data_IF_153903070281
#
_entry.id   IF_153903070281
#
_cell.length_a   1.000
_cell.length_b   1.000
_cell.length_c   1.000
_cell.angle_alpha   90.00
_cell.angle_beta   90.00
_cell.angle_gamma   90.00
#
_symmetry.space_group_name_H-M   'P 1'
#
loop_
_entity.id
_entity.type
_entity.pdbx_description
1 polymer ?
#
# COMPACT_ATOMS: atom_id res chain seq x y z
N UNK A 1 -16.02 -8.59 -0.09
CA UNK A 1 -14.95 -9.62 0.06
C UNK A 1 -15.43 -10.58 1.49
N UNK A 2 -14.56 -11.82 1.20
CA UNK A 2 -14.73 -12.62 2.69
C UNK A 2 -12.84 -12.80 3.17
N UNK A 3 -13.30 -12.52 4.55
CA UNK A 3 -11.32 -12.80 4.61
C UNK A 3 -11.38 -13.85 5.51
N UNK A 4 -10.30 -15.32 5.46
CA UNK A 4 -10.16 -16.23 6.09
C UNK A 4 -8.88 -15.93 6.82
N UNK A 5 -8.85 -15.83 8.34
CA UNK A 5 -8.04 -15.63 8.78
C UNK A 5 -7.09 -17.22 9.49
N UNK A 6 -6.12 -17.66 9.54
CA UNK A 6 -5.19 -18.71 9.63
C UNK A 6 -4.31 -18.46 10.77
N UNK A 7 -3.59 -19.90 10.99
CA UNK A 7 -2.22 -19.40 11.80
C UNK A 7 -2.41 -19.18 13.52
N UNK A 8 -1.15 -19.63 14.09
CA UNK A 8 -1.05 -18.34 15.36
C UNK A 8 -1.51 -17.22 15.49
N UNK A 9 -2.20 -16.81 16.19
CA UNK A 9 -2.36 -15.42 15.70
C UNK A 9 -2.88 -14.79 15.06
N UNK A 10 -3.37 -15.06 14.26
CA UNK A 10 -4.12 -14.97 12.76
C UNK A 10 -3.37 -14.28 11.85
N UNK A 11 -1.87 -15.02 11.67
CA UNK A 11 -0.80 -14.23 11.09
C UNK A 11 -0.81 -14.52 9.61
N UNK A 12 -1.97 -15.47 9.06
CA UNK A 12 -1.82 -15.34 7.42
C UNK A 12 -3.66 -15.57 7.49
N UNK A 13 -3.23 -14.86 5.83
CA UNK A 13 -4.73 -14.32 5.32
C UNK A 13 -5.36 -14.91 4.30
N UNK A 14 -6.18 -15.36 3.72
CA UNK A 14 -6.91 -15.49 2.76
C UNK A 14 -8.09 -14.50 2.33
N UNK A 15 -8.01 -14.23 1.64
CA UNK A 15 -9.13 -12.99 0.58
C UNK A 15 -9.73 -13.39 -0.71
N UNK A 16 -11.18 -13.79 -0.79
CA UNK A 16 -11.85 -13.89 -2.17
C UNK A 16 -12.40 -11.97 -1.84
N UNK A 17 -12.12 -11.82 -3.28
CA UNK A 17 -12.76 -10.41 -3.59
C UNK A 17 -13.25 -10.22 -4.82
N UNK A 18 -14.97 -10.74 -4.83
CA UNK A 18 -15.32 -10.97 -6.71
C UNK A 18 -15.57 -9.27 -6.67
N UNK A 19 -16.17 -8.88 -7.77
CA UNK A 19 -16.33 -8.05 -8.92
C UNK A 19 -17.44 -7.95 -9.77
N UNK A 20 -17.42 -7.14 -10.65
CA UNK A 20 -18.51 -7.04 -11.61
C UNK A 20 -18.40 -5.56 -12.06
N UNK A 21 -17.51 -5.29 -13.36
CA UNK A 21 -17.36 -4.44 -13.60
C UNK A 21 -18.43 -4.08 -14.88
N UNK A 22 -19.88 -3.68 -15.05
CA UNK A 22 -20.84 -3.85 -15.89
C UNK A 22 -20.19 -3.03 -17.01
N UNK A 23 -19.63 -1.84 -17.23
CA UNK A 23 -19.30 -1.42 -18.54
C UNK A 23 -18.66 -2.07 -19.19
N UNK A 24 -17.52 -2.98 -19.04
CA UNK A 24 -16.65 -3.19 -19.52
C UNK A 24 -17.38 -4.88 -19.92
N UNK A 25 -18.42 -5.47 -19.27
CA UNK A 25 -18.43 -6.68 -18.59
C UNK A 25 -18.04 -7.36 -18.27
N UNK A 26 -17.34 -7.50 -17.53
CA UNK A 26 -16.00 -8.20 -16.81
C UNK A 26 -16.64 -8.74 -15.18
N UNK A 27 -16.77 -10.24 -15.28
CA UNK A 27 -17.03 -10.55 -13.89
C UNK A 27 -15.64 -11.40 -13.14
N UNK A 28 -15.50 -11.31 -12.52
CA UNK A 28 -14.26 -12.34 -11.52
C UNK A 28 -13.83 -12.18 -9.98
N UNK A 29 -13.03 -12.49 -9.90
CA UNK A 29 -12.85 -12.68 -8.16
C UNK A 29 -10.93 -12.94 -8.33
N UNK A 30 -10.47 -11.55 -7.55
CA UNK A 30 -9.53 -11.44 -7.09
C UNK A 30 -9.11 -12.39 -5.95
N UNK A 31 -8.05 -13.60 -5.80
CA UNK A 31 -7.80 -14.80 -4.78
C UNK A 31 -6.20 -14.04 -4.39
N UNK A 32 -6.56 -13.26 -3.04
CA UNK A 32 -5.53 -12.84 -2.29
C UNK A 32 -4.62 -13.83 -1.03
N UNK A 33 -3.54 -14.14 -1.19
CA UNK A 33 -3.15 -14.81 -0.28
C UNK A 33 -2.25 -14.56 0.50
N UNK A 34 -1.82 -14.23 1.96
CA UNK A 34 -1.11 -13.29 3.03
C UNK A 34 -0.39 -14.21 3.93
N UNK A 35 0.75 -15.13 3.68
CA UNK A 35 1.61 -15.78 4.55
C UNK A 35 2.83 -15.47 4.95
N UNK A 36 2.91 -15.38 6.05
CA UNK A 36 3.89 -14.86 6.90
C UNK A 36 5.12 -16.02 7.42
N UNK A 37 4.69 -17.43 7.20
CA UNK A 37 6.04 -18.56 7.42
C UNK A 37 6.65 -18.62 6.27
N UNK A 38 6.42 -18.66 4.87
CA UNK A 38 6.96 -19.31 4.06
C UNK A 38 8.14 -18.42 2.94
N UNK A 39 8.41 -17.32 3.72
CA UNK A 39 9.50 -16.30 3.26
C UNK A 39 10.76 -17.17 3.04
N UNK A 40 11.22 -18.20 3.31
CA UNK A 40 12.31 -18.76 3.07
C UNK A 40 12.13 -19.93 1.65
N UNK A 41 11.06 -20.10 1.60
CA UNK A 41 10.62 -21.55 0.92
C UNK A 41 9.91 -21.39 -0.64
N UNK A 42 9.29 -19.88 -0.67
CA UNK A 42 8.42 -19.61 -1.67
C UNK A 42 9.16 -18.40 -2.34
N UNK A 43 9.68 -17.77 -2.86
CA UNK A 43 10.56 -16.30 -3.20
C UNK A 43 9.15 -15.36 -2.87
N UNK A 44 8.21 -15.63 -3.33
CA UNK A 44 6.49 -14.56 -3.42
C UNK A 44 5.81 -14.77 -2.43
N UNK A 45 5.51 -14.40 -1.19
CA UNK A 45 4.38 -15.19 -0.02
C UNK A 45 3.39 -14.18 -1.09
N UNK A 46 3.19 -14.65 -2.24
CA UNK A 46 1.97 -13.65 -2.96
C UNK A 46 1.58 -14.93 -4.23
N UNK A 47 1.21 -15.69 -4.03
CA UNK A 47 0.13 -16.44 -5.02
C UNK A 47 -1.43 -15.76 -4.88
N UNK A 48 -1.55 -14.66 -5.59
CA UNK A 48 -2.64 -14.32 -5.94
C UNK A 48 -2.45 -14.67 -6.99
N UNK A 49 -3.79 -14.59 -7.28
CA UNK A 49 -4.74 -15.48 -8.78
C UNK A 49 -5.67 -14.17 -9.02
N UNK A 50 -5.82 -13.87 -10.09
CA UNK A 50 -7.48 -13.26 -10.86
C UNK A 50 -8.04 -14.47 -11.23
N UNK A 51 -9.35 -14.86 -11.27
CA UNK A 51 -10.12 -15.55 -12.38
C UNK A 51 -10.81 -14.83 -12.74
N UNK A 52 -11.32 -14.57 -14.21
CA UNK A 52 -12.41 -13.99 -14.69
C UNK A 52 -13.29 -14.78 -15.34
N UNK A 53 -14.33 -14.29 -15.35
CA UNK A 53 -15.32 -15.25 -16.09
C UNK A 53 -16.49 -14.57 -17.13
N UNK A 54 -17.23 -15.00 -17.94
CA UNK A 54 -17.88 -14.90 -18.92
C UNK A 54 -19.34 -13.90 -18.15
N UNK A 55 -19.64 -12.83 -18.32
CA UNK A 55 -20.95 -12.15 -18.10
C UNK A 55 -22.16 -12.91 -18.10
N UNK A 56 -22.02 -13.40 -19.44
CA UNK A 56 -23.12 -14.21 -19.99
C UNK A 56 -23.82 -15.24 -19.58
N UNK A 57 -22.45 -16.32 -19.45
CA UNK A 57 -22.81 -17.97 -19.03
C UNK A 57 -21.87 -17.95 -18.02
N UNK A 58 -21.20 -17.18 -17.03
CA UNK A 58 -20.59 -17.43 -15.82
C UNK A 58 -19.51 -18.81 -16.30
N UNK A 59 -19.17 -19.01 -17.41
CA UNK A 59 -17.90 -19.91 -17.58
C UNK A 59 -16.68 -18.47 -17.40
N UNK A 60 -15.53 -19.35 -17.11
CA UNK A 60 -14.16 -18.98 -16.45
C UNK A 60 -13.49 -19.13 -17.25
N UNK A 61 -12.94 -17.72 -18.39
CA UNK A 61 -12.35 -17.85 -19.47
C UNK A 61 -10.94 -17.72 -18.95
N UNK A 62 -10.00 -17.57 -17.91
CA UNK A 62 -8.79 -16.56 -17.80
C UNK A 62 -8.89 -16.94 -16.03
N UNK A 63 -6.97 -17.11 -16.15
CA UNK A 63 -6.76 -17.07 -14.61
C UNK A 63 -5.24 -16.75 -14.79
N UNK A 64 -5.05 -15.83 -14.33
CA UNK A 64 -4.20 -14.73 -14.27
C UNK A 64 -3.34 -14.60 -12.67
N UNK A 65 -1.95 -14.56 -12.85
CA UNK A 65 -1.04 -14.56 -11.72
C UNK A 65 -1.42 -12.90 -11.16
N UNK A 66 -1.83 -12.65 -10.25
CA UNK A 66 -2.16 -11.57 -10.03
C UNK A 66 -1.31 -10.40 -8.81
N UNK A 67 -0.34 -10.89 -8.94
CA UNK A 67 1.14 -10.41 -7.67
C UNK A 67 1.08 -8.67 -8.09
N UNK A 68 1.73 -8.69 -9.70
CA UNK A 68 1.96 -7.33 -9.83
C UNK A 68 0.09 -6.36 -9.87
N UNK A 69 -0.52 -6.91 -10.43
CA UNK A 69 -1.94 -6.38 -10.29
C UNK A 69 -2.18 -5.76 -8.87
N UNK A 70 -2.20 -6.67 -7.65
CA UNK A 70 -2.26 -6.44 -6.41
C UNK A 70 -1.45 -5.46 -6.08
N UNK A 71 -0.39 -5.07 -6.21
CA UNK A 71 0.72 -4.27 -5.83
C UNK A 71 0.49 -2.51 -6.30
N UNK A 72 0.18 -2.67 -7.42
CA UNK A 72 -0.52 -1.61 -8.36
C UNK A 72 -1.40 -1.05 -8.20
N UNK A 73 -2.35 -1.78 -8.15
CA UNK A 73 -3.86 -1.61 -7.63
C UNK A 73 -4.40 -0.75 -6.15
N UNK A 74 -3.26 -1.53 -5.25
CA UNK A 74 -3.62 -0.90 -3.75
C UNK A 74 -2.80 -0.06 -3.17
N UNK A 75 -1.43 -0.19 -3.48
CA UNK A 75 -0.76 1.36 -3.32
C UNK A 75 -0.60 2.28 -4.44
N UNK A 76 -0.03 1.83 -5.18
CA UNK A 76 0.48 2.61 -6.74
C UNK A 76 -1.25 3.19 -7.23
N UNK A 77 -2.31 2.42 -7.21
CA UNK A 77 -3.72 3.25 -7.27
C UNK A 77 -4.27 3.61 -6.63
N UNK A 78 -4.76 2.92 -5.21
CA UNK A 78 -5.80 3.07 -4.37
C UNK A 78 -5.19 4.69 -3.89
N UNK A 79 -4.24 4.36 -3.03
CA UNK A 79 -3.57 5.43 -2.02
C UNK A 79 -3.21 6.55 -3.11
N UNK A 80 -3.19 6.34 -4.45
CA UNK A 80 -3.06 7.50 -4.84
C UNK A 80 -4.05 8.02 -5.73
N UNK A 81 -5.34 7.70 -5.93
CA UNK A 81 -6.10 8.32 -6.17
C UNK A 81 -6.91 9.21 -5.29
N UNK A 82 -7.56 8.39 -3.99
CA UNK A 82 -7.48 9.22 -2.90
C UNK A 82 -6.63 10.48 -2.66
N UNK A 83 -5.08 10.22 -2.82
CA UNK A 83 -4.13 11.59 -2.47
C UNK A 83 -4.64 12.56 -3.41
N UNK A 84 -5.11 12.18 -4.86
CA UNK A 84 -5.50 13.26 -5.75
C UNK A 84 -6.74 14.57 -5.52
N UNK A 85 -7.52 13.67 -4.44
CA UNK A 85 -8.47 14.35 -4.49
C UNK A 85 -8.59 14.95 -2.78
N UNK A 86 -7.81 14.61 -1.82
CA UNK A 86 -7.46 15.16 -0.80
C UNK A 86 -6.35 15.57 -0.37
N UNK A 87 -5.10 15.57 -0.91
CA UNK A 87 -4.00 15.98 -0.96
C UNK A 87 -3.53 17.11 -1.74
N UNK A 88 -2.80 18.23 -1.01
CA UNK A 88 -2.54 19.04 -1.79
C UNK A 88 -1.84 19.34 -3.07
N UNK A 89 -1.95 19.48 -4.27
CA UNK A 89 -1.19 19.78 -5.44
C UNK A 89 -0.33 20.40 -4.99
N UNK A 90 0.49 20.96 -4.11
CA UNK A 90 1.63 21.02 -3.67
C UNK A 90 2.87 20.51 -2.72
N UNK A 91 1.78 19.62 -2.85
CA UNK A 91 3.10 18.46 -1.99
C UNK A 91 4.20 18.23 -2.43
N UNK A 92 5.82 18.41 -1.18
CA UNK A 92 6.27 17.97 -1.74
C UNK A 92 7.58 17.18 -1.17
N UNK A 93 7.01 16.55 -0.06
CA UNK A 93 7.47 15.74 0.76
C UNK A 93 6.68 14.60 0.94
N UNK A 94 6.74 13.11 0.34
CA UNK A 94 6.53 11.72 0.66
C UNK A 94 7.11 11.25 1.39
N UNK A 95 6.45 10.98 2.42
CA UNK A 95 6.95 9.48 3.53
C UNK A 95 6.28 8.05 3.29
N UNK A 96 7.05 7.24 3.11
CA UNK A 96 6.52 5.98 3.53
C UNK A 96 7.02 5.26 3.93
N UNK A 97 5.93 4.85 4.86
CA UNK A 97 6.28 4.06 6.15
C UNK A 97 6.35 2.21 5.77
N UNK A 98 7.10 1.53 5.56
CA UNK A 98 6.83 0.33 5.13
C UNK A 98 7.61 -0.05 3.73
N UNK A 99 8.55 -0.69 3.46
CA UNK A 99 9.47 -0.16 1.83
C UNK A 99 9.14 -1.99 1.37
N UNK A 100 8.58 -2.41 1.86
CA UNK A 100 7.98 -3.53 0.98
C UNK A 100 7.52 -3.60 -0.26
N UNK A 101 6.69 -4.53 -1.56
CA UNK A 101 6.47 -4.55 -2.52
C UNK A 101 5.18 -3.21 -2.58
N UNK A 102 4.49 -3.16 -1.79
CA UNK A 102 3.41 -2.14 -1.79
C UNK A 102 3.78 -0.55 -1.75
N UNK A 103 4.95 -0.59 -0.53
CA UNK A 103 5.60 0.44 -0.39
C UNK A 103 6.41 1.44 -1.80
N UNK A 104 7.07 0.04 -2.60
CA UNK A 104 7.81 0.24 -3.92
C UNK A 104 6.59 0.80 -4.68
N UNK A 105 5.57 0.40 -4.98
CA UNK A 105 4.52 0.32 -5.97
C UNK A 105 3.73 1.81 -5.46
N UNK A 106 3.37 1.77 -4.54
CA UNK A 106 3.31 3.66 -3.99
C UNK A 106 3.84 4.32 -4.28
N UNK A 107 5.41 4.57 -4.42
CA UNK A 107 6.13 5.44 -4.72
C UNK A 107 6.04 5.28 -6.20
N UNK A 108 5.97 4.50 -6.40
CA UNK A 108 5.77 4.73 -8.17
C UNK A 108 4.90 5.69 -8.32
N UNK A 109 3.57 5.42 -8.12
CA UNK A 109 2.57 5.24 -8.13
C UNK A 109 2.42 7.33 -7.91
N UNK A 110 2.55 7.60 -6.25
CA UNK A 110 2.64 8.54 -6.10
C UNK A 110 3.93 10.00 -6.86
N UNK A 111 4.91 9.61 -7.09
CA UNK A 111 6.28 10.14 -7.84
C UNK A 111 5.20 10.44 -9.47
N UNK A 112 4.61 9.25 -10.33
CA UNK A 112 3.87 9.79 -11.37
C UNK A 112 2.65 10.51 -11.11
N UNK A 113 2.29 10.73 -9.97
CA UNK A 113 1.12 11.61 -9.85
C UNK A 113 1.60 12.73 -9.58
N UNK A 114 2.36 13.21 -8.81
CA UNK A 114 2.41 14.35 -7.69
C UNK A 114 3.67 14.76 -8.19
N UNK A 115 4.15 15.43 -9.77
CA UNK A 115 5.47 15.62 -10.15
C UNK A 115 6.37 16.89 -9.37
N UNK A 116 5.47 17.68 -8.41
CA UNK A 116 6.26 18.69 -7.63
C UNK A 116 7.11 17.71 -6.12
N UNK A 117 6.52 16.70 -6.01
CA UNK A 117 7.50 16.42 -4.84
C UNK A 117 8.84 16.12 -4.91
N UNK A 118 9.78 16.94 -4.11
CA UNK A 118 10.99 16.80 -4.44
C UNK A 118 11.81 16.11 -2.81
N UNK A 119 11.20 15.35 -2.23
CA UNK A 119 11.34 14.69 -1.13
C UNK A 119 11.00 13.18 -0.73
N UNK A 120 11.60 12.12 -0.99
CA UNK A 120 11.16 11.01 -0.36
C UNK A 120 11.93 10.46 1.20
N UNK A 121 10.92 10.07 1.90
CA UNK A 121 11.07 10.11 3.22
C UNK A 121 10.73 8.64 3.64
N UNK A 122 11.61 7.42 3.21
CA UNK A 122 11.20 6.05 3.61
C UNK A 122 12.01 5.76 5.15
N UNK A 123 10.71 4.95 5.50
CA UNK A 123 11.17 4.07 6.53
C UNK A 123 10.79 2.71 6.50
N UNK A 124 11.57 1.85 7.00
CA UNK A 124 11.46 0.73 7.18
C UNK A 124 12.46 -0.26 8.34
N UNK A 125 12.04 -0.97 8.92
CA UNK A 125 12.90 -1.62 9.74
C UNK A 125 14.04 -2.50 9.46
N UNK A 126 13.68 -2.93 7.69
CA UNK A 126 14.54 -3.60 7.24
C UNK A 126 15.31 -2.88 6.24
N UNK A 127 16.50 -2.97 6.59
CA UNK A 127 17.86 -1.97 5.54
C UNK A 127 17.82 -2.64 4.57
N UNK A 128 17.41 -3.91 4.15
CA UNK A 128 17.50 -4.00 2.46
C UNK A 128 16.42 -3.58 1.74
N UNK A 129 15.48 -3.35 2.55
CA UNK A 129 14.04 -2.65 1.81
C UNK A 129 14.67 -0.83 1.36
N UNK A 130 14.96 -0.32 2.64
CA UNK A 130 15.78 1.00 2.20
C UNK A 130 16.70 1.06 1.39
N UNK A 131 17.74 0.41 0.81
CA UNK A 131 18.63 0.24 -0.15
C UNK A 131 18.04 -0.36 -1.72
N UNK A 132 17.06 -1.00 -1.51
CA UNK A 132 16.25 -1.20 -2.98
C UNK A 132 15.59 0.51 -3.09
N UNK A 133 15.09 0.74 -2.19
CA UNK A 133 14.32 2.50 -2.54
C UNK A 133 15.75 3.23 -3.38
N UNK A 134 16.41 3.39 -2.64
CA UNK A 134 17.53 4.12 -3.25
C UNK A 134 17.76 3.49 -4.40
N UNK A 135 18.36 2.50 -4.33
CA UNK A 135 18.96 2.11 -5.70
C UNK A 135 17.51 2.71 -7.12
N UNK A 136 16.60 2.32 -6.36
CA UNK A 136 15.08 2.06 -7.67
C UNK A 136 15.00 3.72 -7.99
N UNK A 137 14.59 4.77 -6.90
CA UNK A 137 14.28 5.79 -7.23
C UNK A 137 15.45 7.33 -7.31
N UNK A 138 16.71 6.69 -6.43
CA UNK A 138 17.48 7.66 -5.84
C UNK A 138 17.92 8.77 -7.09
N UNK A 139 17.72 8.49 -8.52
CA UNK A 139 18.13 9.14 -10.09
C UNK A 139 16.70 10.17 -9.96
N UNK A 140 15.64 9.95 -9.41
CA UNK A 140 14.29 10.57 -9.54
C UNK A 140 14.11 11.71 -8.52
N UNK A 141 14.49 11.48 -7.15
CA UNK A 141 14.16 12.20 -6.02
C UNK A 141 15.06 12.41 -5.12
N UNK A 142 15.43 12.75 -4.15
CA UNK A 142 16.03 13.34 -3.39
C UNK A 142 15.61 12.18 -1.95
N UNK A 143 16.35 11.44 -1.78
CA UNK A 143 15.52 10.35 -0.57
C UNK A 143 16.69 10.05 0.86
N UNK A 144 15.69 9.97 1.82
CA UNK A 144 16.20 10.24 3.13
C UNK A 144 15.85 8.95 3.65
N UNK A 145 16.56 8.15 4.26
CA UNK A 145 15.81 7.08 5.32
C UNK A 145 16.38 6.80 6.40
N UNK A 146 14.87 6.60 7.00
CA UNK A 146 14.90 6.67 8.74
C UNK A 146 14.52 5.04 8.79
N UNK A 147 14.93 4.52 10.30
CA UNK A 147 14.29 3.01 10.72
C UNK A 147 13.39 3.65 12.12
N UNK A 148 12.72 4.99 12.35
CA UNK A 148 12.59 5.58 13.36
C UNK A 148 10.99 6.59 12.15
N UNK A 149 9.97 5.71 11.83
CA UNK A 149 8.59 6.73 11.67
C UNK A 149 8.55 8.03 12.19
N UNK A 150 8.47 8.22 13.10
CA UNK A 150 8.52 9.63 13.77
C UNK A 150 9.06 10.43 12.43
N UNK A 151 10.77 10.96 12.91
CA UNK A 151 11.49 10.88 11.64
C UNK A 151 10.74 11.65 10.57
N UNK A 152 10.71 10.17 9.91
CA UNK A 152 10.13 10.06 8.77
C UNK A 152 8.73 10.88 8.57
N UNK A 153 7.81 11.09 8.92
CA UNK A 153 6.70 11.69 8.96
C UNK A 153 5.97 13.03 9.64
N UNK A 154 7.19 13.64 10.28
CA UNK A 154 6.89 14.83 10.69
C UNK A 154 6.80 16.07 9.34
N UNK A 155 7.61 16.16 8.42
CA UNK A 155 7.71 17.26 7.83
C UNK A 155 6.82 16.81 6.82
N UNK A 156 6.54 15.42 6.47
CA UNK A 156 5.50 14.66 5.30
C UNK A 156 4.50 15.67 4.83
N UNK A 157 3.80 15.94 3.30
CA UNK A 157 2.64 16.39 3.54
C UNK A 157 2.12 15.39 2.80
N UNK A 158 2.80 14.27 2.08
CA UNK A 158 2.04 13.01 2.08
C UNK A 158 2.41 11.51 3.02
N UNK A 159 1.66 10.89 3.58
CA UNK A 159 1.93 9.91 4.29
C UNK A 159 1.30 8.70 4.16
N UNK A 160 2.08 7.48 3.37
CA UNK A 160 1.77 6.41 2.76
C UNK A 160 2.70 5.87 3.47
N UNK A 161 1.15 4.73 4.72
CA UNK A 161 1.55 3.56 5.76
C UNK A 161 0.98 2.17 4.80
N UNK A 162 2.15 1.39 4.73
CA UNK A 162 1.80 0.02 4.21
C UNK A 162 2.57 -0.98 4.88
N UNK A 163 2.58 -1.23 6.13
CA UNK A 163 2.91 -2.23 6.70
C UNK A 163 2.51 -3.13 7.51
N UNK A 164 3.01 -4.35 8.14
CA UNK A 164 2.37 -5.59 8.35
C UNK A 164 2.27 -5.44 10.47
N UNK A 165 2.56 -4.55 10.63
CA UNK A 165 2.11 -3.84 12.17
C UNK A 165 1.26 -3.93 12.86
N UNK A 166 0.94 -4.64 13.99
CA UNK A 166 0.03 -4.99 14.69
C UNK A 166 -0.19 -3.68 15.82
N UNK A 167 0.60 -2.82 15.94
CA UNK A 167 -0.05 -1.60 16.76
C UNK A 167 0.85 -0.13 15.63
N UNK A 168 0.05 0.93 16.62
CA UNK A 168 0.65 1.90 15.54
C UNK A 168 1.39 2.39 15.52
N UNK A 169 1.89 2.52 13.89
CA UNK A 169 3.43 3.29 13.80
C UNK A 169 4.05 4.25 13.56
N UNK A 170 2.54 5.20 13.12
CA UNK A 170 2.45 6.28 12.77
C UNK A 170 0.74 7.06 14.15
N UNK A 171 1.54 8.11 15.06
CA UNK A 171 0.74 8.70 15.48
C UNK A 171 0.05 10.16 15.15
N UNK A 172 -1.00 10.48 15.20
CA UNK A 172 -1.26 11.91 14.89
C UNK A 172 -1.03 12.97 14.82
N UNK A 173 -0.22 12.82 16.56
CA UNK A 173 0.79 14.21 16.90
C UNK A 173 2.05 14.74 16.24
N UNK A 174 2.43 13.27 15.51
CA UNK A 174 3.70 13.35 14.81
C UNK A 174 3.18 14.05 13.08
N UNK A 175 2.04 14.16 12.91
CA UNK A 175 1.48 14.59 11.48
C UNK A 175 1.42 16.24 11.14
N UNK A 176 2.33 16.87 10.29
CA UNK A 176 1.87 18.15 9.99
C UNK A 176 -0.08 18.65 9.56
N UNK A 177 -0.31 19.75 10.16
CA UNK A 177 -1.20 20.18 9.92
C UNK A 177 -1.28 20.47 8.02
N UNK A 178 -2.61 19.30 8.03
CA UNK A 178 -3.42 19.31 6.45
C UNK A 178 -2.38 18.31 5.96
N UNK A 179 -1.35 17.25 6.63
CA UNK A 179 -0.79 16.16 5.52
C UNK A 179 -1.97 15.20 5.28
N UNK A 180 -2.04 14.42 4.05
CA UNK A 180 -2.82 13.44 3.51
C UNK A 180 -1.92 12.33 4.27
N UNK A 181 -3.06 11.61 4.75
CA UNK A 181 -2.43 9.83 5.31
C UNK A 181 -3.54 8.65 4.34
N UNK A 182 -2.85 8.02 4.11
CA UNK A 182 -3.30 6.39 3.29
C UNK A 182 -2.40 5.29 4.36
N UNK A 183 -3.71 4.50 5.07
CA UNK A 183 -3.13 3.33 5.63
C UNK A 183 -3.60 2.52 4.84
N UNK A 184 -3.18 1.35 4.16
CA UNK A 184 -3.41 1.05 3.09
C UNK A 184 -3.47 -1.13 3.63
N UNK A 185 -2.92 -1.17 4.46
CA UNK A 185 -2.76 -2.79 5.03
C UNK A 185 -3.64 -3.47 6.31
N UNK A 186 -3.32 -2.25 7.02
CA UNK A 186 -4.17 -2.71 8.50
C UNK A 186 -4.23 -1.36 9.21
N UNK A 187 -5.99 -1.67 9.64
CA UNK A 187 -6.30 -0.67 10.98
C UNK A 187 -5.76 -0.74 11.86
N UNK A 188 -4.81 -1.18 12.02
CA UNK A 188 -3.68 -1.34 13.76
C UNK A 188 -2.38 -0.33 13.64
N UNK A 189 -1.66 -0.17 11.95
CA UNK A 189 -0.81 0.48 12.33
C UNK A 189 -0.88 2.24 12.10
N UNK A 190 -2.07 2.14 12.02
CA UNK A 190 -2.34 4.07 12.20
C UNK A 190 -2.82 3.88 13.69
N UNK A 191 -2.52 5.25 14.42
CA UNK A 191 -2.93 5.57 15.39
C UNK A 191 -4.74 5.62 14.97
N UNK A 192 -5.33 5.33 15.94
CA UNK A 192 -7.06 5.83 15.47
C UNK A 192 -7.66 7.42 15.65
N UNK A 193 -6.85 8.06 16.46
CA UNK A 193 -6.62 9.74 16.59
C UNK A 193 -6.51 10.24 15.19
N UNK A 194 -6.10 9.27 14.40
CA UNK A 194 -6.17 9.91 12.78
C UNK A 194 -7.17 10.45 12.10
N UNK A 195 -8.00 8.77 12.55
CA UNK A 195 -9.71 9.38 11.83
C UNK A 195 -10.29 9.76 12.77
N UNK A 196 -10.31 9.93 14.09
CA UNK A 196 -11.03 10.84 14.92
C UNK A 196 -11.04 12.16 14.65
N UNK A 197 -9.88 12.89 13.94
CA UNK A 197 -9.69 14.33 14.21
C UNK A 197 -8.98 14.67 12.97
N UNK A 198 -9.02 13.76 11.80
CA UNK A 198 -8.99 14.01 10.46
C UNK A 198 -10.66 14.88 10.21
N UNK A 199 -9.70 15.87 8.88
CA UNK A 199 -11.00 16.27 8.70
C UNK A 199 -11.94 16.21 7.45
N UNK A 200 -11.32 15.81 6.90
CA UNK A 200 -11.98 14.22 5.98
C UNK A 200 -11.15 13.25 6.24
N UNK A 201 -12.42 12.25 6.17
CA UNK A 201 -12.04 10.84 5.85
C UNK A 201 -13.13 9.72 5.26
#
# INVERSE_FOLDING_TARGET
SSDLWMGKENANMLIAMPAHIKDKKIVGMKWVNMFTYQQEAIPSSYGNLLLLNHEENGQPYAIIEATAITSMRTAGGHGVVAAKYLAKEDSKVLAVVGCGAEGISGIRGFLSAFPKLEELRACDRNPKALDKVKKEFGNQIKIQTFENAKEAVEPADIVLIVTTARKPVVMFEWLKKGAFVSGLYSFNDLDPECSRKADKW
#
